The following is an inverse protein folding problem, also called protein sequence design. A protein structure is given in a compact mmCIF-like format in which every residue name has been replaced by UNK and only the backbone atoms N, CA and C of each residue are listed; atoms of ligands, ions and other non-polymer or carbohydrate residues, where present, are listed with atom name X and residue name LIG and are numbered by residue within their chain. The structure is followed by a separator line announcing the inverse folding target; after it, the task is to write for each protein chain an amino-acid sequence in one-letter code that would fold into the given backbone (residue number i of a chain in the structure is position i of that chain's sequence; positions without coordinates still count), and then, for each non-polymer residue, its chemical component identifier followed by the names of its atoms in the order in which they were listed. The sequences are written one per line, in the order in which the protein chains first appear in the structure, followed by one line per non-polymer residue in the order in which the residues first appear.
data_IF_989316365036
#
_entry.id   IF_989316365036
#
_cell.length_a   1.000
_cell.length_b   1.000
_cell.length_c   1.000
_cell.angle_alpha   90.00
_cell.angle_beta   90.00
_cell.angle_gamma   90.00
#
_symmetry.space_group_name_H-M   'P 1'
#
loop_
_entity.id
_entity.type
_entity.pdbx_description
1 polymer ?
#
# COMPACT_ATOMS: atom_id res chain seq x y z
N UNK A 1 -29.09 64.95 58.00
CA UNK A 1 -29.61 65.54 56.98
C UNK A 1 -28.85 66.15 56.51
N UNK A 2 -28.12 65.26 55.44
CA UNK A 2 -26.88 65.67 54.79
C UNK A 2 -27.63 65.58 53.08
N UNK A 3 -28.07 66.12 52.12
CA UNK A 3 -28.08 66.25 50.92
C UNK A 3 -26.60 66.06 50.14
N UNK A 4 -26.78 64.94 49.40
CA UNK A 4 -25.75 65.10 48.38
C UNK A 4 -26.21 65.12 46.84
N UNK A 5 -25.68 66.51 46.20
CA UNK A 5 -25.82 66.47 44.86
C UNK A 5 -25.20 66.02 44.22
N UNK A 6 -26.20 65.51 43.19
CA UNK A 6 -25.50 64.62 41.71
C UNK A 6 -25.28 65.39 41.01
N UNK A 7 -24.01 65.90 40.30
CA UNK A 7 -23.62 66.64 39.47
C UNK A 7 -22.70 64.95 37.92
N UNK A 8 -23.46 65.55 36.77
CA UNK A 8 -23.38 65.24 35.68
C UNK A 8 -21.73 64.25 35.48
N UNK A 9 -21.29 62.89 34.95
CA UNK A 9 -20.19 63.07 34.23
C UNK A 9 -20.82 61.74 32.80
N UNK A 10 -21.32 62.47 31.94
CA UNK A 10 -21.96 62.04 30.61
C UNK A 10 -21.15 61.89 29.83
N UNK A 11 -19.76 60.39 29.65
CA UNK A 11 -18.60 60.55 29.10
C UNK A 11 -19.43 59.20 28.13
N UNK A 12 -19.19 59.90 27.03
CA UNK A 12 -19.40 58.92 25.77
C UNK A 12 -18.02 58.46 25.60
N UNK A 13 -18.06 57.11 26.26
CA UNK A 13 -16.44 56.29 25.49
C UNK A 13 -16.90 55.67 24.31
N UNK A 14 -16.06 56.50 23.54
CA UNK A 14 -15.69 56.18 21.81
C UNK A 14 -14.84 55.13 21.94
N UNK A 15 -15.63 53.36 21.80
CA UNK A 15 -14.62 52.42 21.10
C UNK A 15 -14.34 52.52 19.92
N UNK A 16 -12.79 51.72 19.93
CA UNK A 16 -11.86 51.86 18.71
C UNK A 16 -12.93 51.04 17.56
N UNK A 17 -12.99 50.70 16.76
CA UNK A 17 -13.99 50.27 15.75
C UNK A 17 -13.12 48.50 16.18
N UNK A 18 -11.82 48.34 16.04
CA UNK A 18 -11.24 46.63 16.39
C UNK A 18 -11.91 46.45 17.79
N UNK A 19 -12.07 47.00 19.08
CA UNK A 19 -12.75 46.58 20.15
C UNK A 19 -14.19 46.41 19.86
N UNK A 20 -14.91 46.99 18.97
CA UNK A 20 -16.20 46.91 18.87
C UNK A 20 -16.59 45.39 18.17
N UNK A 21 -15.52 45.24 16.78
CA UNK A 21 -15.51 43.87 16.11
C UNK A 21 -15.11 42.91 17.51
N UNK A 22 -13.83 42.38 18.54
CA UNK A 22 -14.09 41.88 19.58
C UNK A 22 -15.60 41.54 20.29
N UNK A 23 -16.18 42.85 20.67
CA UNK A 23 -17.15 42.81 21.01
C UNK A 23 -17.86 42.13 20.49
N UNK A 24 -18.25 42.40 19.49
CA UNK A 24 -19.26 41.56 18.65
C UNK A 24 -19.30 39.89 18.49
N UNK A 25 -18.18 39.38 18.04
CA UNK A 25 -17.57 38.64 17.80
C UNK A 25 -17.63 37.37 19.33
N UNK A 26 -17.23 38.23 20.72
CA UNK A 26 -17.74 37.72 22.14
C UNK A 26 -19.07 37.37 21.97
N UNK A 27 -19.97 38.43 21.58
CA UNK A 27 -21.31 38.19 22.03
C UNK A 27 -22.53 37.45 20.86
N UNK A 28 -21.25 37.18 19.44
CA UNK A 28 -22.22 36.04 19.03
C UNK A 28 -21.95 34.67 19.36
N UNK A 29 -20.78 34.90 20.17
CA UNK A 29 -20.50 33.90 20.65
C UNK A 29 -21.01 33.47 22.26
N UNK A 30 -21.76 34.30 22.79
CA UNK A 30 -22.42 34.45 24.09
C UNK A 30 -24.02 34.00 23.08
N UNK A 31 -24.25 34.50 22.19
CA UNK A 31 -25.40 34.24 21.46
C UNK A 31 -25.90 32.60 21.30
N UNK A 32 -24.75 32.26 20.76
CA UNK A 32 -24.36 31.01 19.98
C UNK A 32 -24.20 29.51 21.19
N UNK A 33 -24.08 30.26 22.39
CA UNK A 33 -24.24 28.91 23.70
C UNK A 33 -25.12 28.79 24.02
N UNK A 34 -26.23 27.42 23.27
CA UNK A 34 -27.50 27.49 24.38
C UNK A 34 -27.92 27.33 25.61
N UNK A 35 -28.54 27.30 25.95
CA UNK A 35 -28.98 27.55 27.45
C UNK A 35 -28.44 25.67 27.97
N UNK A 36 -27.88 25.86 29.01
CA UNK A 36 -26.92 24.29 29.39
C UNK A 36 -28.30 23.69 29.74
N UNK A 37 -28.61 22.20 29.14
CA UNK A 37 -29.70 21.70 28.80
C UNK A 37 -30.51 21.16 30.29
N UNK A 38 -31.55 21.71 30.36
CA UNK A 38 -31.98 21.24 31.78
C UNK A 38 -32.09 19.90 32.00
N UNK A 39 -31.59 19.64 33.23
CA UNK A 39 -30.94 18.75 33.51
C UNK A 39 -32.16 18.02 34.11
N UNK A 40 -32.45 16.09 34.05
CA UNK A 40 -33.70 15.71 33.96
C UNK A 40 -33.30 15.13 35.55
N UNK A 41 -34.89 15.44 36.23
CA UNK A 41 -34.98 15.05 37.31
C UNK A 41 -34.99 13.82 37.74
N UNK A 42 -34.98 13.03 36.69
CA UNK A 42 -34.73 11.03 36.83
C UNK A 42 -34.07 11.02 35.34
N UNK A 43 -32.75 11.46 34.98
CA UNK A 43 -31.85 10.72 33.74
C UNK A 43 -32.22 8.84 33.38
N UNK A 44 -32.92 8.65 32.70
CA UNK A 44 -32.82 7.63 31.91
C UNK A 44 -31.73 6.68 30.63
N UNK A 45 -31.12 7.49 30.27
CA UNK A 45 -30.31 7.34 29.10
C UNK A 45 -28.79 7.67 29.71
N UNK A 46 -27.67 6.47 30.00
CA UNK A 46 -26.44 6.84 29.64
C UNK A 46 -25.96 8.32 29.72
N UNK A 47 -26.15 8.77 28.91
CA UNK A 47 -25.80 10.62 28.19
C UNK A 47 -26.60 11.05 29.36
N UNK A 48 -28.27 11.19 29.68
CA UNK A 48 -28.69 12.00 30.61
C UNK A 48 -27.68 12.04 31.95
N UNK A 49 -27.55 10.53 32.36
CA UNK A 49 -27.01 10.40 33.69
C UNK A 49 -25.45 10.97 34.03
N UNK A 50 -24.59 10.58 32.41
CA UNK A 50 -23.15 11.53 32.65
C UNK A 50 -23.41 13.18 32.85
N UNK A 51 -24.71 13.93 32.36
CA UNK A 51 -24.55 15.53 32.36
C UNK A 51 -25.29 16.27 33.33
N UNK A 52 -26.27 14.63 33.96
CA UNK A 52 -26.43 15.16 35.84
C UNK A 52 -25.16 14.66 36.29
N UNK A 53 -24.66 13.92 36.29
CA UNK A 53 -22.78 13.82 36.59
C UNK A 53 -22.17 14.99 37.05
N UNK A 54 -22.04 14.97 35.85
CA UNK A 54 -20.83 16.78 35.71
C UNK A 54 -21.46 17.99 36.26
N UNK A 55 -23.15 18.49 36.02
CA UNK A 55 -23.84 19.44 37.00
C UNK A 55 -23.86 19.14 38.30
N UNK A 56 -23.63 17.89 39.09
CA UNK A 56 -23.18 17.71 40.53
C UNK A 56 -22.07 18.14 40.80
N UNK A 57 -21.07 17.28 40.07
CA UNK A 57 -19.80 17.31 40.32
C UNK A 57 -18.86 19.07 40.67
N UNK A 58 -19.87 19.67 40.34
CA UNK A 58 -19.15 21.32 41.19
C UNK A 58 -19.07 21.23 42.38
N UNK A 59 -19.89 20.55 43.25
CA UNK A 59 -20.16 20.41 44.25
C UNK A 59 -19.36 19.60 44.91
N UNK A 60 -18.40 18.58 44.64
CA UNK A 60 -18.11 17.55 45.24
C UNK A 60 -16.43 17.27 44.98
N UNK A 61 -15.46 17.85 45.34
CA UNK A 61 -14.16 18.42 45.06
C UNK A 61 -13.99 16.38 44.08
N UNK A 62 -13.69 15.49 45.05
CA UNK A 62 -13.29 14.29 44.26
C UNK A 62 -14.33 13.67 42.93
N UNK A 63 -15.10 14.11 42.74
CA UNK A 63 -16.51 14.01 42.04
C UNK A 63 -15.69 14.81 40.90
N UNK A 64 -14.95 16.25 40.55
CA UNK A 64 -14.74 17.23 39.96
C UNK A 64 -13.29 16.77 39.35
N UNK A 65 -12.29 16.00 40.27
CA UNK A 65 -10.69 15.65 40.04
C UNK A 65 -11.19 14.34 39.21
N UNK A 66 -12.45 13.27 39.53
CA UNK A 66 -12.21 12.03 38.74
C UNK A 66 -12.59 12.55 37.21
N UNK A 67 -13.82 13.43 37.12
CA UNK A 67 -14.02 13.99 36.00
C UNK A 67 -12.90 14.55 34.88
N UNK A 68 -12.53 15.34 35.76
CA UNK A 68 -11.26 15.89 35.42
C UNK A 68 -9.86 14.32 34.71
N UNK A 69 -9.52 14.31 35.57
CA UNK A 69 -9.17 12.62 35.09
C UNK A 69 -9.53 12.00 34.05
N UNK A 70 -10.62 11.48 34.08
CA UNK A 70 -11.38 10.95 32.67
C UNK A 70 -11.40 11.47 31.83
N UNK A 71 -11.35 13.00 31.85
CA UNK A 71 -11.33 13.40 30.58
C UNK A 71 -10.17 14.25 29.88
N UNK A 72 -9.10 13.54 30.87
CA UNK A 72 -7.84 13.82 30.50
C UNK A 72 -7.43 12.45 29.93
N UNK A 73 -8.07 10.91 29.96
CA UNK A 73 -7.81 9.73 29.24
C UNK A 73 -7.51 10.08 28.13
N UNK A 74 -6.49 9.68 27.56
CA UNK A 74 -5.66 9.54 25.83
C UNK A 74 -6.20 8.11 25.44
N UNK A 75 -5.82 7.22 26.26
CA UNK A 75 -5.95 5.61 26.03
C UNK A 75 -6.76 4.83 26.71
N UNK A 76 -6.76 3.24 26.19
CA UNK A 76 -7.29 2.54 26.87
C UNK A 76 -6.92 2.08 28.18
N UNK A 77 -5.18 1.75 28.15
CA UNK A 77 -4.64 1.75 29.62
C UNK A 77 -4.56 2.72 30.58
N UNK A 78 -4.94 4.09 30.29
CA UNK A 78 -5.23 4.89 31.13
C UNK A 78 -6.71 4.99 31.75
N UNK A 79 -7.15 4.58 31.12
CA UNK A 79 -8.78 4.47 31.22
C UNK A 79 -8.95 3.32 32.39
N UNK A 80 -8.60 2.34 32.03
CA UNK A 80 -8.27 0.94 32.45
C UNK A 80 -7.62 0.96 34.34
N UNK A 81 -5.92 1.76 34.36
CA UNK A 81 -5.33 2.64 35.83
C UNK A 81 -6.85 2.80 36.55
N UNK A 82 -7.77 4.60 35.70
CA UNK A 82 -8.39 4.78 36.27
C UNK A 82 -9.62 4.20 37.03
N UNK A 83 -10.30 2.97 36.54
CA UNK A 83 -11.21 2.02 36.71
C UNK A 83 -10.80 1.26 37.79
N UNK A 84 -9.58 1.07 38.19
CA UNK A 84 -9.21 1.01 40.07
C UNK A 84 -9.12 1.70 40.32
N UNK A 85 -9.50 3.32 40.26
CA UNK A 85 -9.36 3.95 41.66
C UNK A 85 -10.93 4.24 41.92
N UNK A 86 -12.14 3.99 40.92
CA UNK A 86 -13.15 3.77 41.46
C UNK A 86 -14.01 3.56 42.22
N UNK A 87 -12.82 2.89 43.00
CA UNK A 87 -13.56 1.96 43.99
C UNK A 87 -13.08 3.00 45.45
N UNK A 88 -12.19 4.22 45.08
CA UNK A 88 -12.19 5.01 46.14
C UNK A 88 -12.79 5.93 46.40
N UNK A 89 -13.29 6.63 44.73
CA UNK A 89 -14.36 7.43 44.65
C UNK A 89 -15.59 7.02 45.67
N UNK A 90 -16.25 5.94 44.77
CA UNK A 90 -17.73 5.53 45.25
C UNK A 90 -17.91 6.06 46.80
N UNK A 91 -17.13 5.13 48.18
CA UNK A 91 -17.47 5.26 49.30
C UNK A 91 -17.17 6.92 49.52
N UNK A 92 -16.18 7.95 49.14
CA UNK A 92 -16.09 9.22 49.75
C UNK A 92 -17.65 9.65 49.21
N UNK A 93 -18.49 9.34 48.03
CA UNK A 93 -19.77 10.20 47.55
C UNK A 93 -20.63 9.55 48.70
N UNK A 94 -21.17 8.98 49.02
CA UNK A 94 -21.88 8.46 49.89
C UNK A 94 -22.41 8.65 51.27
N UNK A 95 -21.15 9.64 51.16
CA UNK A 95 -22.08 10.96 52.56
C UNK A 95 -22.57 11.88 51.98
N UNK A 96 -22.37 12.42 50.58
CA UNK A 96 -23.03 13.12 49.60
C UNK A 96 -24.14 13.22 48.87
N UNK A 97 -25.29 11.96 49.79
CA UNK A 97 -26.45 11.38 49.38
C UNK A 97 -27.29 12.66 49.10
N UNK A 98 -27.47 13.88 49.85
CA UNK A 98 -28.54 14.50 49.79
C UNK A 98 -28.21 15.75 48.30
N UNK A 99 -27.00 15.54 47.62
CA UNK A 99 -26.14 15.96 46.54
C UNK A 99 -26.44 15.21 45.25
N UNK A 100 -26.41 14.03 45.75
CA UNK A 100 -26.48 13.04 44.38
C UNK A 100 -28.10 12.21 43.90
N UNK A 101 -28.81 12.39 45.46
CA UNK A 101 -30.36 12.09 44.97
C UNK A 101 -30.41 10.65 44.36
N UNK A 102 -31.16 10.08 44.03
CA UNK A 102 -31.64 8.66 43.56
C UNK A 102 -30.76 8.12 42.24
N UNK A 103 -29.35 9.27 42.13
CA UNK A 103 -28.33 8.77 41.06
C UNK A 103 -27.77 7.71 41.37
N UNK A 104 -28.13 6.48 40.42
CA UNK A 104 -26.91 5.26 40.67
C UNK A 104 -25.79 5.26 40.47
N UNK A 105 -24.62 5.63 41.52
CA UNK A 105 -23.56 6.08 40.74
C UNK A 105 -22.47 5.31 39.95
N UNK A 106 -22.89 4.14 40.19
CA UNK A 106 -22.07 2.84 39.68
C UNK A 106 -22.57 2.63 38.17
N UNK A 107 -23.65 2.76 37.88
CA UNK A 107 -24.20 2.90 36.31
C UNK A 107 -23.37 4.55 35.63
N UNK A 108 -23.62 5.29 36.62
CA UNK A 108 -23.31 6.52 35.97
C UNK A 108 -22.16 6.20 35.19
N UNK A 109 -21.10 6.54 36.73
CA UNK A 109 -19.73 5.95 36.14
C UNK A 109 -19.19 5.35 35.19
N UNK A 110 -20.23 4.05 34.93
CA UNK A 110 -19.72 2.96 33.77
C UNK A 110 -20.33 3.90 32.84
N UNK A 111 -21.26 4.57 32.38
CA UNK A 111 -21.37 5.42 31.27
C UNK A 111 -20.55 6.13 30.71
N UNK A 112 -19.85 7.11 31.62
CA UNK A 112 -19.06 8.07 31.30
C UNK A 112 -17.92 7.34 31.20
N UNK A 113 -17.76 6.14 31.43
CA UNK A 113 -16.30 5.38 30.78
C UNK A 113 -16.64 4.96 29.41
N UNK A 114 -17.52 4.25 29.45
CA UNK A 114 -18.45 3.60 27.53
C UNK A 114 -18.12 4.58 27.16
N UNK A 115 -18.69 5.84 26.87
CA UNK A 115 -18.12 7.17 26.22
C UNK A 115 -16.91 7.39 25.93
N UNK A 116 -16.15 7.81 26.92
CA UNK A 116 -14.70 7.96 26.96
C UNK A 116 -14.26 6.84 25.79
N UNK A 117 -14.36 5.79 25.99
CA UNK A 117 -14.02 4.62 25.43
C UNK A 117 -14.38 4.77 24.02
N UNK A 118 -15.68 4.61 23.34
CA UNK A 118 -16.20 5.12 22.32
C UNK A 118 -15.32 6.21 21.69
N UNK A 119 -15.26 7.43 22.33
CA UNK A 119 -14.48 8.49 21.97
C UNK A 119 -12.95 7.76 21.26
N UNK A 120 -12.28 6.92 22.13
CA UNK A 120 -11.22 6.78 22.29
C UNK A 120 -11.09 5.97 20.76
N UNK A 121 -12.13 4.76 20.62
CA UNK A 121 -12.09 4.13 19.80
C UNK A 121 -12.29 4.81 18.67
N UNK A 122 -13.35 5.75 18.63
CA UNK A 122 -13.53 6.63 17.48
C UNK A 122 -11.88 7.47 16.68
N UNK A 123 -11.36 7.61 17.35
CA UNK A 123 -9.96 8.43 17.45
C UNK A 123 -8.75 7.21 17.10
N UNK A 124 -8.69 6.06 17.43
CA UNK A 124 -8.17 5.49 16.85
C UNK A 124 -8.40 5.02 15.76
N UNK A 125 -9.70 4.64 15.29
CA UNK A 125 -10.08 4.25 14.03
C UNK A 125 -9.48 5.77 12.95
N UNK A 126 -9.91 6.47 13.02
CA UNK A 126 -9.44 7.54 12.63
C UNK A 126 -8.01 7.69 12.15
N UNK A 127 -7.47 7.25 12.90
CA UNK A 127 -6.03 7.20 12.86
C UNK A 127 -5.31 6.66 12.04
N UNK A 128 -5.79 5.12 12.08
CA UNK A 128 -5.77 3.80 11.77
C UNK A 128 -5.85 4.66 9.91
N UNK A 129 -7.08 4.56 9.98
CA UNK A 129 -7.59 5.77 8.78
C UNK A 129 -6.51 6.46 7.74
N UNK A 130 -6.12 7.22 8.59
CA UNK A 130 -5.15 8.27 7.63
C UNK A 130 -3.92 7.87 7.91
N UNK A 131 -3.26 6.99 8.73
CA UNK A 131 -2.33 6.29 8.60
C UNK A 131 -2.20 4.85 6.99
N UNK A 132 -3.58 4.26 6.57
CA UNK A 132 -3.83 3.97 5.84
C UNK A 132 -3.70 4.66 4.34
N UNK A 133 -4.08 5.43 4.75
CA UNK A 133 -4.19 6.94 3.36
C UNK A 133 -3.13 7.30 3.40
N UNK A 134 -2.36 7.52 4.04
CA UNK A 134 -0.90 7.95 3.72
C UNK A 134 -0.09 6.75 3.54
N UNK A 135 0.03 5.73 3.74
CA UNK A 135 0.81 4.85 3.15
C UNK A 135 0.22 4.43 1.64
N UNK A 136 -0.98 3.98 1.48
CA UNK A 136 -1.70 3.94 0.05
C UNK A 136 -0.88 5.32 -0.79
N UNK A 137 -0.99 6.55 -0.39
CA UNK A 137 -0.37 7.74 -1.11
C UNK A 137 1.08 7.79 -1.23
N UNK A 138 2.14 7.30 -0.36
CA UNK A 138 3.25 6.96 -0.29
C UNK A 138 3.95 5.89 -1.51
N UNK A 139 2.80 4.48 -1.50
CA UNK A 139 2.65 3.61 -2.13
C UNK A 139 2.71 3.99 -3.68
N UNK A 140 1.78 5.31 -4.12
CA UNK A 140 1.38 5.52 -5.44
C UNK A 140 2.28 6.61 -6.18
N UNK A 141 2.90 7.53 -5.09
CA UNK A 141 3.99 8.70 -5.16
C UNK A 141 5.24 7.75 -5.77
N UNK A 142 5.75 6.79 -4.51
CA UNK A 142 7.17 5.86 -4.91
C UNK A 142 6.50 5.03 -6.35
N UNK A 143 5.99 4.49 -6.72
CA UNK A 143 4.92 3.81 -8.10
C UNK A 143 5.68 4.64 -9.54
N UNK A 144 4.67 6.38 -8.77
CA UNK A 144 4.91 7.05 -10.52
C UNK A 144 6.19 7.38 -10.36
N UNK A 145 7.61 7.54 -9.05
CA UNK A 145 8.89 7.61 -9.34
C UNK A 145 9.34 6.44 -10.38
N UNK A 146 8.90 5.60 -9.89
CA UNK A 146 10.10 4.49 -10.38
C UNK A 146 9.65 4.54 -12.16
N UNK A 147 8.08 5.07 -12.02
CA UNK A 147 7.37 4.23 -13.54
C UNK A 147 8.15 5.87 -14.35
N UNK A 148 8.38 7.11 -13.63
CA UNK A 148 9.07 8.11 -14.39
C UNK A 148 11.01 7.81 -14.48
N UNK A 149 11.18 7.15 -13.58
CA UNK A 149 12.87 6.52 -13.94
C UNK A 149 12.65 5.60 -14.86
N UNK A 150 12.19 4.71 -14.79
CA UNK A 150 11.90 3.50 -15.99
C UNK A 150 11.94 4.06 -17.35
N UNK A 151 10.98 5.07 -17.66
CA UNK A 151 10.69 5.72 -18.71
C UNK A 151 11.77 6.90 -19.38
N UNK A 152 12.07 6.88 -18.14
CA UNK A 152 13.61 7.75 -18.43
C UNK A 152 14.66 6.77 -19.06
N UNK A 153 14.98 5.58 -18.45
CA UNK A 153 15.82 5.06 -18.69
C UNK A 153 15.80 4.49 -20.20
N UNK A 154 14.03 3.88 -20.45
CA UNK A 154 14.17 3.28 -21.88
C UNK A 154 13.73 4.72 -23.10
N UNK A 155 13.88 5.57 -22.78
CA UNK A 155 13.97 6.53 -23.55
C UNK A 155 15.71 7.48 -23.99
N UNK A 156 16.63 6.86 -23.14
CA UNK A 156 18.28 6.90 -23.58
C UNK A 156 18.40 6.41 -24.82
N UNK A 157 19.02 6.85 -25.98
CA UNK A 157 18.97 6.87 -27.43
C UNK A 157 20.23 5.34 -27.27
N UNK A 158 21.14 5.36 -26.81
CA UNK A 158 22.09 4.01 -26.42
C UNK A 158 21.56 2.77 -26.19
N UNK A 159 20.50 3.26 -24.83
CA UNK A 159 19.59 2.00 -24.16
C UNK A 159 18.24 1.75 -25.32
N UNK A 160 18.10 2.07 -25.97
CA UNK A 160 16.51 2.12 -27.06
C UNK A 160 17.20 1.36 -27.92
N UNK A 161 18.49 1.96 -28.79
CA UNK A 161 18.93 0.92 -29.99
C UNK A 161 18.57 -0.17 -29.40
N UNK A 162 19.49 -0.69 -28.43
CA UNK A 162 19.65 -2.16 -28.09
C UNK A 162 18.35 -2.83 -27.47
N UNK A 163 17.26 -2.41 -27.22
CA UNK A 163 16.31 -2.78 -26.40
C UNK A 163 15.92 -2.61 -27.97
N UNK A 164 15.19 -2.12 -28.72
CA UNK A 164 14.60 -2.34 -30.03
C UNK A 164 15.20 -3.33 -30.74
N UNK A 165 16.66 -3.44 -31.00
CA UNK A 165 16.81 -5.02 -31.46
C UNK A 165 16.60 -6.31 -30.98
N UNK A 166 17.08 -6.22 -29.87
CA UNK A 166 16.56 -7.96 -28.75
C UNK A 166 15.25 -7.95 -29.11
N UNK A 167 13.82 -6.65 -28.39
CA UNK A 167 13.07 -6.92 -28.95
C UNK A 167 12.33 -7.26 -29.95
N UNK A 168 13.04 -7.21 -31.19
CA UNK A 168 12.10 -7.65 -32.48
C UNK A 168 13.17 -8.79 -32.71
N UNK A 169 13.93 -9.14 -32.35
CA UNK A 169 14.55 -10.79 -33.03
C UNK A 169 13.74 -11.81 -31.76
N UNK A 170 14.17 -10.93 -30.15
CA UNK A 170 13.22 -12.01 -29.29
C UNK A 170 11.48 -11.90 -29.73
N UNK A 171 11.17 -11.55 -30.49
CA UNK A 171 9.73 -11.39 -30.59
C UNK A 171 9.18 -12.25 -31.57
N UNK A 172 10.16 -12.32 -32.60
CA UNK A 172 10.24 -13.30 -33.87
C UNK A 172 10.03 -14.91 -33.01
N UNK A 173 11.40 -14.99 -32.49
CA UNK A 173 11.46 -16.41 -31.62
C UNK A 173 10.89 -16.51 -30.50
N UNK A 174 10.33 -15.69 -29.54
CA UNK A 174 9.13 -16.33 -28.67
C UNK A 174 7.49 -16.87 -29.22
N UNK A 175 7.18 -15.72 -30.30
CA UNK A 175 5.99 -15.73 -30.95
C UNK A 175 6.47 -17.32 -31.71
N UNK A 176 7.21 -17.53 -32.37
CA UNK A 176 7.51 -19.18 -32.77
C UNK A 176 7.46 -20.37 -31.66
N UNK A 177 8.25 -19.96 -30.48
CA UNK A 177 8.14 -21.16 -30.02
C UNK A 177 6.95 -21.52 -28.45
N UNK A 178 6.07 -20.19 -28.68
CA UNK A 178 4.97 -20.41 -28.43
C UNK A 178 3.99 -20.92 -28.77
N UNK A 179 3.97 -20.35 -30.01
CA UNK A 179 3.14 -21.40 -31.61
C UNK A 179 3.05 -22.97 -31.22
N UNK A 180 4.69 -23.29 -31.60
CA UNK A 180 5.37 -24.66 -31.52
C UNK A 180 4.40 -25.19 -30.50
N UNK A 181 4.87 -24.96 -29.50
CA UNK A 181 4.24 -25.14 -28.17
C UNK A 181 2.59 -25.67 -28.18
N UNK A 182 2.35 -24.52 -28.46
CA UNK A 182 0.39 -24.83 -28.66
C UNK A 182 0.04 -25.93 -29.86
N UNK A 183 0.51 -25.80 -30.88
CA UNK A 183 0.30 -26.59 -31.71
C UNK A 183 0.90 -28.03 -31.72
N UNK A 184 1.47 -28.20 -30.49
CA UNK A 184 2.04 -29.71 -29.76
C UNK A 184 0.96 -29.77 -28.94
N UNK A 185 0.15 -29.04 -28.06
CA UNK A 185 -0.79 -29.50 -27.39
C UNK A 185 -1.81 -29.61 -27.92
N UNK A 186 -2.43 -29.01 -28.95
CA UNK A 186 -3.36 -29.59 -29.70
C UNK A 186 -3.82 -30.52 -30.35
N UNK A 187 -2.50 -30.91 -31.08
CA UNK A 187 -2.41 -31.91 -31.96
C UNK A 187 -2.46 -33.15 -31.00
N UNK A 188 -1.65 -32.77 -29.44
CA UNK A 188 -1.76 -34.01 -28.72
C UNK A 188 -3.00 -34.48 -27.55
N UNK A 189 -4.02 -33.12 -27.86
CA UNK A 189 -4.76 -33.17 -26.40
C UNK A 189 -6.34 -32.93 -27.49
N UNK A 190 -6.14 -33.07 -28.61
CA UNK A 190 -7.64 -32.78 -30.00
C UNK A 190 -7.75 -34.13 -30.68
N UNK A 191 -8.56 -34.62 -30.89
CA UNK A 191 -8.80 -35.61 -31.90
C UNK A 191 -9.89 -35.57 -32.54
N UNK A 192 -10.17 -35.51 -33.82
CA UNK A 192 -11.45 -34.83 -35.00
C UNK A 192 -11.97 -33.57 -33.87
N UNK A 193 -11.12 -32.65 -33.39
CA UNK A 193 -11.66 -31.43 -32.92
C UNK A 193 -12.70 -32.02 -31.59
N UNK A 194 -12.24 -32.64 -30.89
CA UNK A 194 -12.93 -32.83 -29.32
C UNK A 194 -11.62 -33.06 -28.53
N UNK A 195 -11.58 -32.50 -27.15
CA UNK A 195 -11.03 -32.51 -26.03
C UNK A 195 -10.49 -33.83 -25.81
N UNK A 196 -9.50 -34.67 -26.08
CA UNK A 196 -8.97 -35.41 -25.88
C UNK A 196 -7.97 -35.57 -24.70
N UNK A 197 -8.61 -35.23 -23.24
CA UNK A 197 -7.93 -35.35 -22.45
C UNK A 197 -8.73 -36.14 -21.28
N UNK A 198 -8.24 -37.30 -20.63
CA UNK A 198 -8.97 -38.30 -19.59
C UNK A 198 -9.30 -37.47 -18.62
N UNK A 199 -10.53 -37.43 -18.45
CA UNK A 199 -11.19 -36.68 -17.31
C UNK A 199 -10.61 -37.29 -15.90
N UNK A 200 -9.46 -37.18 -14.64
CA UNK A 200 -9.64 -37.62 -13.58
C UNK A 200 -10.56 -38.05 -12.96
N UNK A 201 -10.92 -39.15 -12.80
CA UNK A 201 -11.86 -39.65 -12.04
C UNK A 201 -11.68 -39.32 -10.50
N UNK A 202 -12.83 -39.10 -9.64
CA UNK A 202 -13.05 -39.16 -8.29
C UNK A 202 -11.76 -39.72 -7.48
N UNK A 203 -11.06 -40.30 -7.84
CA UNK A 203 -10.02 -41.02 -6.88
C UNK A 203 -8.50 -40.78 -8.18
N UNK A 204 -8.83 -39.88 -8.70
CA UNK A 204 -7.39 -39.91 -9.51
C UNK A 204 -6.09 -38.75 -8.65
N UNK A 205 -5.14 -39.56 -8.37
CA UNK A 205 -4.16 -38.77 -7.86
C UNK A 205 -4.15 -37.48 -8.14
N UNK A 206 -3.78 -37.07 -6.71
CA UNK A 206 -3.11 -35.50 -7.16
C UNK A 206 -2.93 -34.69 -7.96
N UNK A 207 -1.66 -35.72 -8.76
CA UNK A 207 -0.79 -35.27 -9.96
C UNK A 207 -1.56 -35.01 -10.86
N UNK A 208 -2.67 -35.98 -11.27
CA UNK A 208 -3.72 -36.24 -12.65
C UNK A 208 -4.55 -35.07 -12.55
N UNK A 209 -5.19 -34.68 -11.37
CA UNK A 209 -5.43 -33.65 -11.10
C UNK A 209 -5.01 -32.11 -11.68
N UNK A 210 -3.73 -32.08 -11.20
CA UNK A 210 -2.79 -31.18 -11.52
C UNK A 210 -2.81 -30.93 -12.62
N UNK A 211 -2.14 -32.11 -13.69
CA UNK A 211 -2.20 -31.86 -14.91
C UNK A 211 -3.72 -31.41 -15.63
N UNK A 212 -4.58 -32.19 -15.49
CA UNK A 212 -5.47 -31.96 -16.38
C UNK A 212 -5.98 -30.35 -16.23
N UNK A 213 -6.01 -29.80 -14.82
CA UNK A 213 -6.15 -28.26 -14.30
C UNK A 213 -5.23 -27.60 -15.22
N UNK A 214 -4.25 -28.02 -15.48
CA UNK A 214 -3.35 -26.77 -15.64
C UNK A 214 -2.80 -27.01 -17.30
N UNK A 215 -3.43 -28.49 -17.98
CA UNK A 215 -3.73 -28.47 -19.49
C UNK A 215 -4.83 -27.93 -20.16
N UNK A 216 -5.97 -28.31 -19.08
CA UNK A 216 -7.78 -27.13 -19.24
C UNK A 216 -7.53 -25.93 -19.14
N UNK A 217 -6.98 -25.08 -18.33
CA UNK A 217 -6.16 -23.82 -18.16
C UNK A 217 -5.59 -22.88 -19.54
N UNK A 218 -4.55 -23.94 -20.31
CA UNK A 218 -3.85 -23.36 -21.13
C UNK A 218 -4.41 -23.78 -22.02
N UNK A 219 -5.42 -24.67 -22.16
CA UNK A 219 -6.16 -24.41 -23.72
C UNK A 219 -7.67 -23.81 -23.69
N UNK A 220 -7.85 -23.84 -22.46
CA UNK A 220 -9.35 -22.67 -22.90
C UNK A 220 -9.61 -22.03 -23.28
N UNK A 221 -8.39 -20.90 -23.72
CA UNK A 221 -8.47 -20.08 -24.81
C UNK A 221 -8.61 -20.30 -25.97
N UNK A 222 -8.64 -21.36 -26.81
CA UNK A 222 -8.44 -22.62 -27.70
C UNK A 222 -9.60 -23.03 -28.01
N UNK A 223 -10.36 -23.26 -27.09
CA UNK A 223 -11.60 -24.37 -26.95
C UNK A 223 -13.41 -23.12 -26.92
N UNK A 224 -14.02 -23.81 -27.54
CA UNK A 224 -15.53 -23.62 -27.50
C UNK A 224 -16.16 -23.43 -26.29
N UNK A 225 -16.98 -23.28 -25.25
CA UNK A 225 -17.61 -23.70 -24.02
C UNK A 225 -17.86 -25.40 -24.29
N UNK A 226 -18.00 -26.07 -25.19
CA UNK A 226 -18.79 -27.41 -25.39
C UNK A 226 -17.12 -28.27 -25.73
N UNK A 227 -15.91 -27.54 -25.05
CA UNK A 227 -14.93 -28.18 -25.12
C UNK A 227 -14.20 -29.03 -26.16
N UNK A 228 -14.69 -28.12 -27.86
CA UNK A 228 -13.81 -28.29 -29.28
C UNK A 228 -13.32 -27.13 -29.18
N UNK A 229 -12.50 -27.78 -30.39
CA UNK A 229 -11.61 -27.00 -30.79
C UNK A 229 -12.18 -25.90 -31.29
N UNK A 230 -11.73 -24.49 -30.98
CA UNK A 230 -12.41 -23.58 -31.56
C UNK A 230 -11.64 -23.24 -33.11
N UNK A 231 -13.23 -23.53 -34.02
CA UNK A 231 -12.37 -23.64 -35.62
C UNK A 231 -11.38 -22.73 -36.07
N UNK A 232 -11.16 -21.33 -35.37
CA UNK A 232 -11.08 -20.27 -35.39
C UNK A 232 -9.06 -20.45 -34.39
N UNK A 233 -9.28 -21.61 -34.23
CA UNK A 233 -8.19 -21.91 -32.96
C UNK A 233 -6.70 -21.29 -33.45
N UNK A 234 -6.38 -21.44 -34.65
CA UNK A 234 -4.89 -20.78 -35.33
C UNK A 234 -4.53 -19.16 -35.33
N UNK A 235 -6.29 -18.57 -35.61
CA UNK A 235 -5.91 -17.13 -35.44
C UNK A 235 -6.01 -16.96 -33.66
N UNK A 236 -6.65 -17.70 -32.76
CA UNK A 236 -6.60 -17.55 -31.29
C UNK A 236 -5.39 -17.88 -30.75
N UNK A 237 -4.50 -18.71 -31.15
CA UNK A 237 -3.08 -18.77 -30.89
C UNK A 237 -2.22 -17.87 -31.48
N UNK A 238 -2.58 -17.69 -32.87
CA UNK A 238 -1.07 -16.74 -32.79
C UNK A 238 -1.54 -15.42 -31.80
N UNK A 239 -2.75 -14.66 -31.77
CA UNK A 239 -2.71 -14.17 -30.82
C UNK A 239 -2.25 -13.77 -29.82
N UNK A 240 -2.23 -14.82 -28.82
CA UNK A 240 -1.84 -15.55 -27.32
C UNK A 240 -0.04 -15.26 -27.82
N UNK A 241 0.22 -15.66 -28.93
CA UNK A 241 1.52 -16.11 -28.78
C UNK A 241 2.11 -14.21 -29.19
N UNK A 242 1.57 -13.61 -29.58
CA UNK A 242 1.63 -12.42 -30.01
C UNK A 242 2.06 -11.82 -28.55
N UNK A 243 0.40 -11.70 -27.61
CA UNK A 243 0.75 -10.78 -26.67
C UNK A 243 1.01 -11.75 -25.68
N UNK A 244 1.83 -12.91 -25.50
CA UNK A 244 2.78 -13.38 -24.97
C UNK A 244 3.70 -12.95 -25.01
N UNK A 245 4.65 -13.22 -26.26
CA UNK A 245 5.78 -12.05 -26.45
C UNK A 245 6.04 -10.60 -26.08
N UNK A 246 5.00 -10.05 -26.62
CA UNK A 246 4.81 -8.43 -26.34
C UNK A 246 5.10 -8.45 -24.91
N UNK A 247 3.80 -9.07 -23.87
CA UNK A 247 4.40 -9.57 -22.13
C UNK A 247 5.74 -9.78 -21.83
N UNK A 248 6.35 -10.42 -22.50
CA UNK A 248 7.88 -10.84 -22.44
C UNK A 248 8.93 -10.22 -22.55
N UNK A 249 8.97 -9.37 -23.69
CA UNK A 249 9.56 -8.66 -24.04
C UNK A 249 9.44 -7.52 -23.21
N UNK A 250 8.28 -7.27 -22.92
CA UNK A 250 7.90 -5.78 -22.43
C UNK A 250 8.93 -6.20 -20.34
N UNK A 251 8.89 -6.90 -20.06
CA UNK A 251 9.48 -7.73 -18.68
C UNK A 251 10.72 -7.57 -19.14
N UNK A 252 11.51 -8.06 -19.85
CA UNK A 252 12.85 -7.66 -20.14
C UNK A 252 13.41 -6.59 -20.25
N UNK A 253 12.72 -5.41 -21.44
CA UNK A 253 13.42 -4.03 -21.56
C UNK A 253 12.93 -3.49 -20.27
N UNK A 254 11.93 -3.59 -19.11
CA UNK A 254 11.95 -3.25 -17.70
C UNK A 254 13.33 -3.25 -16.61
N UNK A 255 13.47 -5.03 -17.10
CA UNK A 255 14.87 -5.42 -16.09
C UNK A 255 15.98 -4.30 -16.72
N UNK A 256 16.15 -4.54 -18.17
CA UNK A 256 17.54 -4.13 -18.58
C UNK A 256 17.71 -2.30 -18.08
N UNK A 257 16.85 -1.64 -18.64
CA UNK A 257 16.42 -0.31 -18.00
C UNK A 257 16.69 -0.05 -16.75
N UNK A 258 16.32 -0.98 -16.08
CA UNK A 258 16.72 -0.87 -14.40
C UNK A 258 18.14 -1.04 -13.99
N UNK A 259 18.28 -2.24 -14.71
CA UNK A 259 20.00 -3.10 -14.27
C UNK A 259 21.03 -1.63 -15.35
N UNK A 260 20.38 -1.41 -16.30
CA UNK A 260 21.68 -0.63 -17.04
C UNK A 260 21.41 0.76 -17.52
N UNK A 261 20.70 1.27 -17.14
CA UNK A 261 19.88 2.68 -16.95
C UNK A 261 20.63 3.70 -16.45
N UNK A 262 21.12 3.17 -15.39
CA UNK A 262 22.36 4.25 -14.09
C UNK A 262 23.46 4.12 -14.45
N UNK A 263 23.65 2.87 -15.38
CA UNK A 263 25.76 2.66 -15.77
C UNK A 263 25.39 3.68 -16.68
N UNK A 264 24.30 3.42 -17.81
CA UNK A 264 25.04 4.29 -18.61
C UNK A 264 24.91 5.43 -18.93
N UNK A 265 24.22 6.17 -17.48
CA UNK A 265 23.76 7.89 -17.05
C UNK A 265 25.26 8.05 -16.14
N UNK A 266 25.84 7.25 -15.60
CA UNK A 266 27.12 7.71 -14.74
C UNK A 266 28.43 7.43 -15.57
N UNK A 267 28.48 6.41 -16.70
CA UNK A 267 29.85 6.15 -17.52
C UNK A 267 29.79 7.36 -18.81
N UNK A 268 28.19 7.78 -18.76
CA UNK A 268 28.37 8.90 -20.43
C UNK A 268 28.01 8.23 -21.25
N UNK A 269 27.36 6.98 -20.96
CA UNK A 269 26.53 6.28 -22.60
C UNK A 269 27.62 5.19 -22.95
N UNK A 270 27.49 4.07 -23.57
CA UNK A 270 28.43 2.98 -24.24
C UNK A 270 27.71 2.54 -25.42
N UNK A 271 28.97 1.38 -25.46
CA UNK A 271 28.37 0.83 -27.31
C UNK A 271 28.21 -0.25 -26.42
N UNK A 272 26.99 -1.09 -26.85
CA UNK A 272 26.56 -2.34 -26.53
C UNK A 272 26.20 -3.13 -27.95
N UNK A 273 26.27 -4.18 -27.78
CA UNK A 273 26.58 -5.52 -29.04
C UNK A 273 26.22 -6.36 -28.12
N UNK A 274 24.91 -7.13 -29.21
CA UNK A 274 24.24 -8.33 -28.71
C UNK A 274 25.00 -9.42 -28.80
N UNK A 275 24.81 -10.76 -28.30
CA UNK A 275 25.10 -12.07 -28.69
C UNK A 275 24.20 -13.29 -28.20
N UNK A 276 24.38 -14.36 -29.32
CA UNK A 276 23.16 -15.65 -28.56
C UNK A 276 21.68 -15.46 -29.53
N UNK A 277 20.72 -15.98 -28.38
CA UNK A 277 19.59 -16.19 -28.57
C UNK A 277 18.30 -15.77 -27.64
N UNK A 278 17.15 -16.15 -28.01
CA UNK A 278 15.68 -15.55 -26.75
C UNK A 278 16.36 -16.42 -25.85
N UNK A 279 17.02 -17.76 -25.39
CA UNK A 279 17.16 -18.78 -24.68
C UNK A 279 18.32 -18.30 -23.98
N UNK A 280 19.28 -17.84 -24.11
CA UNK A 280 20.88 -17.67 -24.21
C UNK A 280 21.54 -16.54 -24.81
N UNK A 281 21.03 -15.17 -23.96
CA UNK A 281 21.92 -14.03 -24.97
C UNK A 281 22.78 -13.76 -24.01
N UNK A 282 23.48 -12.59 -24.82
CA UNK A 282 24.69 -11.62 -23.94
C UNK A 282 24.33 -10.38 -24.30
N UNK A 283 24.81 -9.25 -24.00
CA UNK A 283 24.91 -8.20 -24.21
C UNK A 283 26.09 -7.72 -23.32
N UNK A 284 26.93 -7.72 -24.33
CA UNK A 284 28.07 -6.84 -23.93
C UNK A 284 28.34 -5.26 -24.08
N UNK A 285 28.82 -4.62 -23.04
CA UNK A 285 28.99 -3.40 -23.10
C UNK A 285 30.19 -2.73 -22.53
N UNK A 286 30.64 -1.60 -23.76
CA UNK A 286 32.40 -0.77 -24.00
C UNK A 286 32.01 0.22 -23.25
N UNK A 287 32.25 0.74 -22.61
CA UNK A 287 31.70 2.43 -21.77
C UNK A 287 33.23 3.36 -22.80
N UNK A 288 33.45 4.59 -22.76
CA UNK A 288 33.88 5.18 -23.38
C UNK A 288 35.38 5.35 -22.33
N UNK A 289 35.88 4.90 -21.02
CA UNK A 289 36.77 4.75 -20.47
C UNK A 289 37.19 3.47 -20.61
N UNK A 290 37.30 2.59 -21.89
CA UNK A 290 37.25 1.33 -22.35
C UNK A 290 37.20 0.02 -20.80
N UNK A 291 36.25 0.16 -19.74
CA UNK A 291 35.33 -0.45 -18.95
C UNK A 291 34.37 -1.31 -19.48
N UNK A 292 34.02 -2.25 -19.22
CA UNK A 292 32.85 -3.16 -19.80
C UNK A 292 32.76 -4.53 -19.19
N UNK A 293 31.56 -4.48 -19.49
CA UNK A 293 31.17 -6.38 -19.21
C UNK A 293 30.21 -7.02 -19.55
N UNK A 294 29.85 -8.01 -20.07
CA UNK A 294 29.20 -8.71 -20.54
C UNK A 294 28.04 -9.71 -19.64
N UNK A 295 26.91 -9.03 -20.10
CA UNK A 295 25.64 -9.71 -18.83
C UNK A 295 25.24 -10.77 -19.84
N UNK A 296 24.95 -12.43 -19.34
CA UNK A 296 24.25 -13.32 -19.65
C UNK A 296 23.01 -13.10 -18.65
N UNK A 297 21.84 -13.31 -19.70
CA UNK A 297 20.30 -13.84 -19.47
C UNK A 297 20.35 -15.13 -19.81
N UNK A 298 20.08 -15.94 -19.28
CA UNK A 298 19.37 -17.41 -19.16
C UNK A 298 17.66 -17.51 -19.14
N UNK A 299 16.92 -18.19 -19.11
CA UNK A 299 15.44 -19.06 -18.98
C UNK A 299 15.83 -19.33 -18.39
N UNK A 300 15.23 -19.90 -17.01
CA UNK A 300 15.00 -20.75 -16.10
C UNK A 300 14.27 -21.04 -15.69
N UNK A 301 13.24 -21.94 -16.05
CA UNK A 301 11.72 -22.54 -15.38
C UNK A 301 12.02 -23.19 -14.01
N UNK A 302 11.44 -22.41 -13.03
CA UNK A 302 11.16 -22.86 -11.78
C UNK A 302 9.51 -22.84 -11.41
N UNK A 303 9.77 -24.06 -10.22
CA UNK A 303 8.50 -24.59 -9.53
C UNK A 303 8.43 -23.28 -8.32
N UNK A 304 7.63 -22.63 -8.09
CA UNK A 304 6.94 -22.76 -6.55
C UNK A 304 6.48 -23.12 -5.60
N UNK A 305 6.67 -23.05 -4.48
CA UNK A 305 6.33 -24.34 -3.38
C UNK A 305 4.93 -25.06 -3.20
N UNK A 306 4.09 -24.33 -4.00
CA UNK A 306 2.87 -24.82 -4.41
C UNK A 306 2.57 -24.71 -5.46
N UNK A 307 3.90 -25.33 -6.60
CA UNK A 307 4.05 -26.46 -7.88
C UNK A 307 3.33 -25.45 -8.86
N UNK A 308 3.34 -24.08 -8.78
CA UNK A 308 2.71 -23.22 -9.77
C UNK A 308 4.71 -23.11 -10.55
N UNK A 309 4.57 -23.26 -11.62
CA UNK A 309 5.56 -23.17 -12.77
C UNK A 309 5.82 -21.46 -13.30
N UNK A 310 7.23 -20.63 -13.10
CA UNK A 310 7.37 -19.62 -13.68
C UNK A 310 8.75 -19.51 -14.51
N UNK A 311 8.62 -18.52 -15.15
CA UNK A 311 10.43 -18.59 -15.91
C UNK A 311 11.20 -17.41 -14.45
N UNK A 312 12.27 -17.77 -14.38
CA UNK A 312 13.43 -16.87 -13.70
C UNK A 312 14.17 -16.20 -15.15
N UNK A 313 14.27 -15.50 -15.12
CA UNK A 313 15.60 -14.60 -15.74
C UNK A 313 16.96 -14.29 -14.99
N UNK A 314 17.61 -15.56 -14.47
CA UNK A 314 19.15 -15.28 -13.96
C UNK A 314 20.07 -14.30 -14.73
N UNK A 315 20.47 -13.10 -13.98
CA UNK A 315 21.30 -12.55 -15.00
C UNK A 315 22.48 -12.45 -14.21
N UNK A 316 23.92 -12.66 -14.75
CA UNK A 316 25.07 -12.62 -14.56
C UNK A 316 25.98 -12.09 -15.80
N UNK A 317 27.02 -11.26 -14.62
CA UNK A 317 28.00 -10.63 -15.46
C UNK A 317 29.49 -11.43 -15.63
N UNK A 318 29.80 -10.97 -16.64
CA UNK A 318 30.91 -12.03 -17.59
C UNK A 318 31.91 -10.95 -18.04
N UNK A 319 33.31 -11.42 -18.37
CA UNK A 319 33.98 -10.89 -19.00
C UNK A 319 34.24 -9.03 -19.00
N UNK A 320 34.31 -8.85 -17.21
CA UNK A 320 34.26 -7.79 -16.55
C UNK A 320 35.79 -6.67 -16.81
N UNK A 321 35.82 -5.63 -17.65
CA UNK A 321 36.97 -5.28 -17.52
C UNK A 321 36.64 -3.67 -16.58
N UNK A 322 37.39 -3.52 -15.73
CA UNK A 322 37.52 -2.36 -15.39
C UNK A 322 37.89 -1.06 -15.94
N UNK A 323 37.96 0.62 -15.46
CA UNK A 323 38.77 1.61 -15.97
C UNK A 323 40.29 1.34 -16.13
N UNK A 324 40.83 0.50 -15.07
CA UNK A 324 42.22 0.10 -15.38
C UNK A 324 42.98 -0.17 -16.73
N UNK A 325 42.11 -1.24 -16.96
CA UNK A 325 41.87 -2.02 -18.25
C UNK A 325 42.37 -3.54 -17.68
N UNK A 326 42.21 -3.78 -16.43
CA UNK A 326 42.36 -5.22 -15.70
C UNK A 326 40.93 -6.16 -15.97
N UNK A 327 41.23 -7.55 -15.67
CA UNK A 327 39.78 -8.32 -15.78
C UNK A 327 39.58 -8.05 -14.28
N UNK A 328 38.05 -8.32 -13.84
CA UNK A 328 37.71 -8.79 -12.66
C UNK A 328 37.53 -10.41 -12.22
N UNK A 329 38.24 -10.59 -11.90
CA UNK A 329 38.29 -12.67 -11.77
C UNK A 329 37.16 -13.50 -11.30
N UNK A 330 36.01 -12.14 -10.53
CA UNK A 330 34.73 -12.76 -9.87
C UNK A 330 34.03 -11.62 -9.81
N UNK A 331 32.88 -11.60 -10.57
CA UNK A 331 32.31 -10.39 -10.81
C UNK A 331 30.79 -10.81 -9.99
N UNK A 332 30.75 -10.34 -8.62
CA UNK A 332 29.77 -10.30 -7.78
C UNK A 332 28.96 -9.43 -7.86
N UNK A 333 27.81 -9.16 -7.46
CA UNK A 333 26.99 -7.80 -7.46
C UNK A 333 27.35 -6.77 -6.71
N UNK A 334 28.06 -6.86 -5.42
CA UNK A 334 28.46 -6.13 -4.84
C UNK A 334 29.75 -5.41 -5.48
N UNK A 335 30.49 -6.33 -6.15
CA UNK A 335 31.77 -5.29 -6.80
C UNK A 335 31.19 -4.51 -8.31
N UNK A 336 30.28 -5.24 -9.14
CA UNK A 336 29.77 -4.41 -10.15
C UNK A 336 29.10 -2.96 -9.42
N UNK A 337 27.96 -3.11 -8.58
CA UNK A 337 27.71 -2.16 -7.58
C UNK A 337 28.79 -1.31 -7.42
N UNK A 338 30.11 -1.43 -6.69
CA UNK A 338 31.03 -0.50 -6.32
C UNK A 338 31.97 -0.10 -7.81
N UNK A 339 31.61 -0.47 -8.75
CA UNK A 339 32.65 -0.13 -10.16
C UNK A 339 31.97 0.68 -10.82
N UNK A 340 30.77 0.10 -11.39
CA UNK A 340 29.60 0.02 -11.93
C UNK A 340 28.32 1.02 -11.83
N UNK A 341 28.28 1.25 -10.73
CA UNK A 341 26.95 1.75 -10.04
C UNK A 341 25.01 0.71 -9.81
N UNK A 342 25.72 -0.69 -10.19
CA UNK A 342 24.59 -1.70 -10.62
C UNK A 342 24.28 -1.76 -9.52
N UNK A 343 22.89 -1.30 -9.08
CA UNK A 343 21.74 -1.95 -7.88
C UNK A 343 20.92 -3.17 -8.18
N UNK A 344 21.16 -3.86 -6.82
CA UNK A 344 20.70 -5.25 -6.89
C UNK A 344 18.61 -4.84 -7.19
N UNK A 345 18.41 -5.85 -7.68
CA UNK A 345 17.14 -5.94 -8.45
C UNK A 345 16.08 -5.61 -7.17
N UNK A 346 15.37 -4.21 -7.73
CA UNK A 346 14.67 -3.96 -6.43
C UNK A 346 13.49 -4.55 -7.55
N UNK A 347 13.21 -5.60 -8.31
CA UNK A 347 12.02 -5.98 -8.68
C UNK A 347 11.51 -7.09 -8.25
N UNK A 348 12.10 -7.73 -7.30
CA UNK A 348 12.25 -9.04 -6.89
C UNK A 348 11.47 -9.03 -5.20
N UNK A 349 10.87 -8.34 -4.67
CA UNK A 349 9.71 -8.26 -3.11
C UNK A 349 8.37 -8.07 -3.83
#
# INVERSE_FOLDING_TARGET
MVKFDARESGGTTTFAPDQMEEARALAKSIQSMQPAPAIPKNPKTGPQRVAVLRSIAAGIPGMQDYLARMDAVTTKREMENLDNDKFELIPSLRGSKEQIGDLDLYWTVADLRDQKEREINKRLKEEAQTAKLEKEQEKTVKKEQEDATLKRHKERPELKKVLDLISADFRTEIVQSITTRFTVMVERYFTDGDFNLLRPGRSGNQWENQTYARVSEELAPLMVPTRKLNPNWQNVMAKLASDSADFYIEQFENKMAWKLGDVLERKGGGDVALFGNVRDHAIRMTFPDKSGFQVRTQQVISTSVNGKVFARYPTTFHDVVLASGERMPVPSAAKMQKEFGITEDKSGE
#
